data_IF_582450140229
#
_entry.id   IF_582450140229
#
_cell.length_a   1.000
_cell.length_b   1.000
_cell.length_c   1.000
_cell.angle_alpha   90.00
_cell.angle_beta   90.00
_cell.angle_gamma   90.00
#
_symmetry.space_group_name_H-M   'P 1'
#
loop_
_entity.id
_entity.type
_entity.pdbx_description
1 polymer ?
#
# COMPACT_ATOMS: atom_id res chain seq x y z
N UNK A 1 -36.12 -13.79 -17.29
CA UNK A 1 -35.25 -12.57 -17.21
C UNK A 1 -33.88 -12.69 -17.69
N UNK A 2 -32.82 -11.43 -18.76
CA UNK A 2 -31.95 -11.61 -18.95
C UNK A 2 -31.03 -11.41 -17.75
N UNK A 3 -30.12 -12.56 -17.67
CA UNK A 3 -28.68 -12.49 -16.84
C UNK A 3 -27.53 -12.00 -17.47
N UNK A 4 -27.64 -11.64 -18.47
CA UNK A 4 -26.30 -10.95 -18.92
C UNK A 4 -26.04 -9.33 -18.24
N UNK A 5 -25.23 -9.07 -17.96
CA UNK A 5 -24.68 -7.77 -17.82
C UNK A 5 -23.58 -7.53 -18.34
N UNK A 6 -23.01 -6.24 -18.95
CA UNK A 6 -21.87 -5.92 -19.39
C UNK A 6 -20.72 -6.13 -18.52
N UNK A 7 -19.72 -6.75 -18.47
CA UNK A 7 -18.49 -7.09 -17.84
C UNK A 7 -18.76 -8.26 -17.24
N UNK A 8 -19.93 -9.09 -17.21
CA UNK A 8 -19.97 -10.43 -16.54
C UNK A 8 -19.26 -11.79 -17.08
N UNK A 9 -18.52 -12.21 -16.72
CA UNK A 9 -17.88 -13.54 -17.06
C UNK A 9 -18.91 -14.53 -17.11
N UNK A 10 -18.17 -15.22 -18.26
CA UNK A 10 -19.25 -16.46 -18.81
C UNK A 10 -18.39 -17.29 -19.42
N UNK A 11 -18.62 -18.80 -19.69
CA UNK A 11 -18.81 -20.02 -20.33
C UNK A 11 -19.50 -20.77 -21.21
N UNK A 12 -18.85 -20.54 -22.23
CA UNK A 12 -20.12 -21.92 -23.29
C UNK A 12 -19.84 -22.97 -22.93
N UNK A 13 -20.85 -23.74 -22.59
CA UNK A 13 -21.74 -24.71 -21.68
C UNK A 13 -21.54 -25.75 -23.37
N UNK A 14 -21.81 -25.76 -24.06
CA UNK A 14 -21.51 -26.12 -25.34
C UNK A 14 -20.68 -26.25 -26.00
N UNK A 15 -19.94 -25.24 -25.68
CA UNK A 15 -18.38 -24.73 -26.68
C UNK A 15 -17.37 -24.41 -25.68
N UNK A 16 -16.72 -25.47 -24.98
CA UNK A 16 -15.59 -25.16 -23.94
C UNK A 16 -14.29 -24.37 -24.62
N UNK A 17 -14.31 -25.04 -25.77
CA UNK A 17 -12.88 -24.01 -26.56
C UNK A 17 -12.73 -22.66 -26.75
N UNK A 18 -13.88 -22.10 -26.40
CA UNK A 18 -13.96 -20.79 -26.42
C UNK A 18 -13.17 -20.12 -25.21
N UNK A 19 -13.27 -20.77 -24.28
CA UNK A 19 -12.32 -20.39 -22.77
C UNK A 19 -13.56 -19.28 -21.78
N UNK A 20 -12.95 -18.46 -21.05
CA UNK A 20 -13.95 -17.25 -20.65
C UNK A 20 -14.06 -16.19 -21.44
N UNK A 21 -15.40 -15.88 -21.60
CA UNK A 21 -15.68 -15.28 -22.61
C UNK A 21 -16.34 -13.53 -21.14
N UNK A 22 -16.13 -12.05 -21.90
CA UNK A 22 -16.37 -11.23 -20.92
C UNK A 22 -17.72 -10.47 -22.43
N UNK A 23 -18.93 -10.19 -21.52
CA UNK A 23 -20.07 -9.69 -22.29
C UNK A 23 -19.59 -8.11 -22.29
N UNK A 24 -19.40 -7.84 -23.17
CA UNK A 24 -18.82 -6.44 -23.67
C UNK A 24 -19.90 -5.60 -24.35
N UNK A 25 -20.81 -6.27 -24.43
CA UNK A 25 -21.96 -5.31 -25.37
C UNK A 25 -23.79 -5.87 -24.44
N UNK A 26 -25.09 -5.21 -24.35
CA UNK A 26 -26.07 -6.04 -24.44
C UNK A 26 -27.23 -5.67 -25.51
N UNK A 27 -26.39 -4.74 -26.18
CA UNK A 27 -27.08 -4.52 -27.07
C UNK A 27 -26.53 -3.98 -28.39
N UNK A 28 -26.03 -4.63 -29.00
CA UNK A 28 -25.35 -4.23 -30.42
C UNK A 28 -26.29 -3.78 -31.44
N UNK A 29 -26.04 -3.18 -32.77
CA UNK A 29 -26.65 -2.60 -33.64
C UNK A 29 -28.04 -3.35 -34.01
N UNK A 30 -27.64 -5.14 -33.65
CA UNK A 30 -28.97 -6.09 -33.94
C UNK A 30 -29.73 -6.12 -33.26
N UNK A 31 -29.13 -5.74 -31.59
CA UNK A 31 -30.17 -6.14 -30.29
C UNK A 31 -29.59 -7.61 -29.96
N UNK A 32 -28.64 -8.11 -30.46
CA UNK A 32 -27.76 -9.23 -29.58
C UNK A 32 -26.53 -8.72 -28.98
N UNK A 33 -26.64 -9.78 -27.65
CA UNK A 33 -25.18 -9.70 -26.59
C UNK A 33 -23.74 -10.06 -27.20
N UNK A 34 -22.94 -9.26 -27.19
CA UNK A 34 -21.69 -9.26 -27.36
C UNK A 34 -20.77 -9.95 -26.32
N UNK A 35 -20.45 -11.20 -26.60
CA UNK A 35 -19.04 -11.25 -25.30
C UNK A 35 -17.56 -12.10 -26.22
N UNK A 36 -16.94 -11.60 -25.70
CA UNK A 36 -15.63 -11.59 -26.25
C UNK A 36 -14.88 -12.81 -25.56
N UNK A 37 -14.54 -13.93 -26.43
CA UNK A 37 -14.03 -15.14 -25.59
C UNK A 37 -12.38 -15.08 -25.78
N UNK A 38 -11.63 -15.65 -24.53
CA UNK A 38 -10.37 -15.82 -24.77
C UNK A 38 -9.86 -16.21 -25.86
N UNK A 39 -10.31 -17.23 -26.67
CA UNK A 39 -9.20 -18.06 -27.97
C UNK A 39 -9.95 -17.91 -29.12
N UNK A 40 -11.20 -16.37 -29.24
CA UNK A 40 -11.62 -15.99 -30.55
C UNK A 40 -10.86 -14.56 -30.92
N UNK A 41 -10.19 -14.21 -32.25
CA UNK A 41 -10.11 -13.18 -32.73
C UNK A 41 -11.42 -12.47 -32.65
N UNK A 42 -12.41 -12.85 -32.64
CA UNK A 42 -13.63 -11.58 -33.01
C UNK A 42 -15.08 -12.07 -32.34
N UNK A 43 -16.00 -10.77 -31.62
CA UNK A 43 -16.61 -11.11 -30.34
C UNK A 43 -17.62 -12.47 -31.06
N UNK A 44 -18.08 -12.81 -29.71
CA UNK A 44 -19.20 -14.07 -30.21
C UNK A 44 -20.70 -13.16 -29.93
N UNK A 45 -21.41 -13.18 -30.51
CA UNK A 45 -22.61 -12.53 -30.72
C UNK A 45 -23.77 -13.75 -30.23
N UNK A 46 -24.95 -13.41 -29.43
CA UNK A 46 -25.76 -14.43 -28.92
C UNK A 46 -27.21 -13.68 -28.72
N UNK A 47 -28.03 -13.98 -28.75
CA UNK A 47 -29.83 -14.01 -28.43
C UNK A 47 -29.44 -13.45 -26.43
N UNK A 48 -29.88 -12.90 -25.99
CA UNK A 48 -30.17 -12.92 -24.31
C UNK A 48 -30.99 -13.75 -23.99
N UNK A 49 -31.79 -14.62 -24.76
CA UNK A 49 -32.78 -15.41 -24.55
C UNK A 49 -32.15 -16.82 -24.08
N UNK A 50 -30.77 -17.05 -24.91
CA UNK A 50 -30.08 -18.25 -24.47
C UNK A 50 -29.14 -18.28 -23.64
N UNK A 51 -29.49 -17.30 -22.35
CA UNK A 51 -28.70 -17.17 -20.95
C UNK A 51 -27.93 -18.52 -20.89
N UNK A 52 -29.17 -18.98 -20.80
CA UNK A 52 -28.87 -20.85 -20.54
C UNK A 52 -27.77 -21.93 -20.83
N UNK A 53 -27.62 -21.36 -22.12
CA UNK A 53 -26.32 -22.01 -22.64
C UNK A 53 -24.77 -21.64 -21.85
N UNK A 54 -24.89 -20.33 -20.98
CA UNK A 54 -23.81 -20.07 -20.50
C UNK A 54 -23.86 -20.20 -19.27
N UNK A 55 -22.31 -20.38 -18.28
CA UNK A 55 -22.37 -20.67 -17.07
C UNK A 55 -22.14 -19.04 -16.45
N UNK A 56 -22.59 -18.38 -15.48
CA UNK A 56 -22.00 -17.18 -15.10
C UNK A 56 -20.93 -17.31 -14.08
N UNK A 57 -19.87 -17.01 -14.64
CA UNK A 57 -18.68 -16.59 -13.73
C UNK A 57 -18.49 -15.93 -12.15
N UNK A 58 -18.50 -15.95 -10.86
CA UNK A 58 -18.53 -14.93 -10.08
C UNK A 58 -17.25 -14.61 -10.42
N UNK A 59 -17.11 -12.79 -10.18
CA UNK A 59 -16.24 -12.26 -10.70
C UNK A 59 -15.06 -12.17 -9.85
N UNK A 60 -14.05 -12.77 -9.90
CA UNK A 60 -12.70 -12.80 -8.64
C UNK A 60 -12.07 -11.55 -8.17
N UNK A 61 -12.80 -10.32 -8.80
CA UNK A 61 -11.89 -8.98 -8.92
C UNK A 61 -13.18 -7.97 -9.05
N UNK A 62 -12.99 -7.36 -8.38
CA UNK A 62 -13.20 -6.02 -8.37
C UNK A 62 -12.51 -4.29 -8.27
N UNK A 63 -12.90 -3.58 -9.02
CA UNK A 63 -12.63 -2.02 -8.66
C UNK A 63 -12.52 -1.75 -7.54
N UNK A 64 -11.04 -1.28 -6.89
CA UNK A 64 -10.39 -0.97 -5.34
C UNK A 64 -10.37 -1.81 -5.18
N UNK A 65 -10.46 -3.17 -5.18
CA UNK A 65 -9.85 -4.91 -4.75
C UNK A 65 -7.88 -4.22 -4.67
N UNK A 66 -7.47 -4.63 -3.69
CA UNK A 66 -6.36 -4.57 -3.16
C UNK A 66 -6.03 -6.07 -3.62
N UNK A 67 -4.55 -6.62 -4.37
CA UNK A 67 -4.05 -7.50 -4.94
C UNK A 67 -2.92 -7.44 -5.06
N UNK A 68 -2.00 -8.36 -4.94
CA UNK A 68 -0.84 -9.11 -4.99
C UNK A 68 -0.76 -9.56 -6.28
N UNK A 69 0.83 -8.70 -7.12
CA UNK A 69 0.97 -9.03 -8.57
C UNK A 69 2.57 -9.78 -8.53
N UNK A 70 3.04 -9.89 -9.32
CA UNK A 70 4.40 -9.95 -9.39
C UNK A 70 5.40 -8.95 -9.66
N UNK A 71 4.80 -7.58 -9.85
CA UNK A 71 5.18 -6.50 -9.57
C UNK A 71 5.40 -5.79 -7.97
N UNK A 72 4.19 -6.28 -7.37
CA UNK A 72 4.25 -5.53 -5.71
C UNK A 72 2.71 -5.74 -5.82
N UNK A 73 2.45 -5.10 -4.38
CA UNK A 73 0.97 -5.14 -4.27
C UNK A 73 0.34 -4.10 -4.77
N UNK A 74 -0.59 -3.62 -5.15
CA UNK A 74 -1.26 -2.36 -6.10
C UNK A 74 -3.03 -2.98 -5.79
N UNK A 75 -4.23 -1.66 -5.94
CA UNK A 75 -4.90 -1.55 -6.48
C UNK A 75 -5.96 -1.91 -7.90
N UNK A 76 -6.85 -2.54 -7.93
CA UNK A 76 -7.80 -2.70 -9.06
C UNK A 76 -8.11 -1.42 -9.85
N UNK A 77 -7.45 -1.12 -10.52
CA UNK A 77 -8.14 0.64 -11.05
C UNK A 77 -9.45 0.57 -12.10
N UNK A 78 -9.08 -1.04 -13.16
CA UNK A 78 -10.08 -0.95 -14.24
C UNK A 78 -9.99 -2.41 -14.35
N UNK A 79 -11.33 -3.10 -14.42
CA UNK A 79 -11.70 -4.55 -14.84
C UNK A 79 -11.27 -4.23 -16.32
N UNK A 80 -11.46 -6.04 -17.14
CA UNK A 80 -10.90 -5.94 -18.56
C UNK A 80 -12.36 -5.79 -18.98
N UNK A 81 -11.86 -4.73 -20.16
CA UNK A 81 -12.88 -4.21 -20.73
C UNK A 81 -13.27 -4.24 -22.07
N UNK A 82 -11.97 -5.27 -22.61
CA UNK A 82 -11.82 -5.33 -24.24
C UNK A 82 -11.10 -6.56 -24.62
N UNK A 83 -10.78 -6.99 -25.60
CA UNK A 83 -10.53 -8.52 -25.94
C UNK A 83 -8.54 -8.33 -25.46
N UNK A 84 -8.20 -8.12 -24.99
CA UNK A 84 -7.03 -8.17 -24.10
C UNK A 84 -7.23 -8.91 -22.69
N UNK A 85 -8.10 -8.67 -21.99
CA UNK A 85 -8.72 -9.32 -20.91
C UNK A 85 -7.77 -8.92 -19.74
N UNK A 86 -7.13 -7.91 -19.82
CA UNK A 86 -6.19 -7.22 -18.95
C UNK A 86 -6.84 -6.68 -17.93
N UNK A 87 -6.39 -6.13 -16.58
CA UNK A 87 -6.62 -5.48 -15.75
C UNK A 87 -6.01 -4.57 -15.44
N UNK A 88 -5.68 -2.98 -14.72
CA UNK A 88 -5.29 -1.80 -14.96
C UNK A 88 -4.92 -1.91 -13.40
N UNK A 89 -3.78 -2.67 -12.96
CA UNK A 89 -3.76 -2.16 -11.38
C UNK A 89 -2.49 -0.94 -11.24
N UNK A 90 -2.75 -0.35 -10.10
CA UNK A 90 -2.22 0.97 -9.83
C UNK A 90 -0.98 0.46 -8.27
N UNK A 91 0.24 -0.19 -8.62
CA UNK A 91 0.89 0.04 -7.79
C UNK A 91 1.29 0.43 -6.54
N UNK A 92 1.23 0.38 -5.47
CA UNK A 92 1.79 0.87 -4.05
C UNK A 92 3.37 2.08 -4.66
N UNK A 93 4.01 1.10 -5.45
CA UNK A 93 5.55 1.98 -5.62
C UNK A 93 5.83 1.75 -7.01
N UNK A 94 6.40 2.45 -7.64
CA UNK A 94 6.87 3.19 -8.77
C UNK A 94 7.22 1.71 -9.61
N UNK A 95 7.28 1.16 -10.78
CA UNK A 95 7.19 0.33 -11.50
C UNK A 95 8.24 0.17 -12.79
N UNK A 96 7.18 1.20 -13.49
CA UNK A 96 7.76 1.14 -14.45
C UNK A 96 7.10 2.33 -15.80
N UNK A 97 7.62 3.15 -16.37
CA UNK A 97 6.85 4.56 -16.91
C UNK A 97 5.58 4.29 -18.11
N UNK A 98 5.05 3.86 -17.26
CA UNK A 98 3.32 3.63 -17.49
C UNK A 98 2.28 3.64 -16.48
N UNK A 99 0.59 4.27 -17.35
CA UNK A 99 -0.23 4.54 -16.91
C UNK A 99 -1.30 4.02 -17.05
N UNK A 100 -1.72 2.96 -17.64
CA UNK A 100 -2.52 1.71 -18.17
C UNK A 100 -3.57 2.93 -19.07
N UNK A 101 -3.40 4.08 -20.21
CA UNK A 101 -3.91 4.51 -20.86
C UNK A 101 -3.98 5.73 -19.88
N UNK A 102 -4.18 6.13 -18.88
CA UNK A 102 -4.41 6.90 -17.57
C UNK A 102 -5.26 6.67 -16.75
N UNK A 103 -5.25 5.31 -16.52
CA UNK A 103 -5.98 4.65 -15.51
C UNK A 103 -5.21 4.84 -14.11
N UNK A 104 -4.17 4.71 -14.29
CA UNK A 104 -3.38 4.60 -13.39
C UNK A 104 -2.61 5.88 -12.73
N UNK A 105 -1.82 5.96 -12.22
CA UNK A 105 -0.60 7.12 -12.07
C UNK A 105 0.54 6.93 -12.64
N UNK A 106 1.08 7.72 -13.41
CA UNK A 106 2.14 7.79 -14.56
C UNK A 106 3.53 7.57 -13.34
N UNK A 107 4.23 5.84 -14.00
CA UNK A 107 5.18 5.22 -13.17
C UNK A 107 4.68 4.05 -12.50
N UNK A 108 3.38 3.80 -11.76
CA UNK A 108 2.80 2.84 -11.46
C UNK A 108 1.77 1.70 -12.14
N UNK A 109 1.29 2.24 -13.16
CA UNK A 109 0.42 1.19 -14.00
C UNK A 109 0.83 0.13 -14.45
N UNK A 110 0.36 -1.11 -14.16
CA UNK A 110 0.77 -2.36 -14.99
C UNK A 110 -1.05 -2.91 -15.52
N UNK A 111 -0.45 -3.34 -16.77
CA UNK A 111 -1.57 -4.60 -17.01
C UNK A 111 -0.91 -5.58 -17.24
N UNK A 112 -2.48 -6.85 -16.17
CA UNK A 112 -2.00 -8.01 -16.00
C UNK A 112 -3.16 -8.99 -16.15
N UNK A 113 -2.94 -10.02 -16.59
CA UNK A 113 -3.71 -11.21 -16.30
C UNK A 113 -4.37 -11.51 -15.25
N UNK A 114 -5.74 -12.06 -15.21
CA UNK A 114 -6.77 -12.45 -13.89
C UNK A 114 -5.73 -13.34 -12.69
N UNK A 115 -4.74 -13.96 -13.45
CA UNK A 115 -4.12 -15.30 -13.34
C UNK A 115 -2.86 -15.23 -12.52
N UNK A 116 -2.34 -13.77 -13.19
CA UNK A 116 -1.31 -13.32 -11.94
C UNK A 116 -1.28 -12.76 -11.25
N UNK A 117 -2.65 -12.08 -10.34
CA UNK A 117 -3.50 -11.22 -9.87
C UNK A 117 -3.63 -12.07 -8.54
N UNK A 118 -3.41 -12.32 -7.70
CA UNK A 118 -4.09 -12.86 -6.08
C UNK A 118 -5.15 -11.93 -4.77
N UNK A 119 -5.79 -11.52 -4.55
CA UNK A 119 -6.42 -10.85 -3.21
C UNK A 119 -5.45 -10.71 -2.37
N UNK A 120 -5.15 -9.49 -2.41
CA UNK A 120 -4.37 -8.99 -0.82
C UNK A 120 -5.27 -8.72 0.00
N UNK A 121 -5.19 -10.10 0.99
CA UNK A 121 -5.36 -9.91 2.62
C UNK A 121 -4.51 -9.29 3.44
N UNK A 122 -4.47 -8.22 3.77
CA UNK A 122 -3.70 -7.25 4.66
C UNK A 122 -3.38 -7.87 5.75
N UNK A 123 -2.20 -8.62 6.20
CA UNK A 123 -2.25 -8.97 7.95
C UNK A 123 -3.23 -8.56 8.63
N UNK A 124 -3.75 -9.25 9.51
CA UNK A 124 -4.62 -9.11 10.79
C UNK A 124 -3.56 -7.98 11.68
N UNK A 125 -4.59 -7.13 12.48
CA UNK A 125 -3.99 -6.13 13.39
C UNK A 125 -2.79 -6.88 14.22
N UNK A 126 -3.41 -8.27 14.55
CA UNK A 126 -2.46 -9.24 15.66
C UNK A 126 -1.18 -9.50 15.02
N UNK A 127 -1.22 -10.01 13.56
CA UNK A 127 -0.19 -10.11 12.97
C UNK A 127 0.94 -9.49 13.14
N UNK A 128 0.35 -8.20 12.82
CA UNK A 128 0.97 -6.68 12.76
C UNK A 128 2.14 -6.67 14.24
N UNK A 129 0.91 -6.60 14.98
CA UNK A 129 1.51 -6.69 16.39
C UNK A 129 2.99 -7.79 16.59
N UNK A 130 3.07 -9.03 16.04
CA UNK A 130 3.19 -10.11 16.14
C UNK A 130 4.99 -9.78 16.06
N UNK A 131 5.00 -8.65 14.51
CA UNK A 131 6.12 -8.85 13.55
C UNK A 131 6.62 -7.52 14.25
N UNK A 132 6.64 -6.40 14.40
CA UNK A 132 6.95 -5.64 14.89
C UNK A 132 7.92 -5.79 16.11
N UNK A 133 9.55 -5.30 15.86
CA UNK A 133 10.43 -5.83 17.24
C UNK A 133 9.61 -4.81 18.29
N UNK A 134 9.60 -6.19 19.49
CA UNK A 134 8.82 -5.50 20.88
C UNK A 134 10.26 -4.20 21.37
N UNK A 135 9.45 -2.91 20.88
CA UNK A 135 10.21 -2.05 21.23
C UNK A 135 10.23 -1.93 22.94
N UNK A 136 11.27 -2.74 23.67
CA UNK A 136 11.38 -2.54 24.84
C UNK A 136 11.48 -0.89 25.47
N UNK A 137 9.93 -1.20 25.89
CA UNK A 137 10.03 0.69 26.62
C UNK A 137 11.18 0.35 27.72
N UNK A 138 12.44 1.12 27.27
CA UNK A 138 13.32 1.32 28.61
C UNK A 138 12.88 2.73 29.52
N UNK A 139 12.25 2.12 30.48
CA UNK A 139 12.09 3.29 31.98
C UNK A 139 13.39 3.45 32.67
N UNK A 140 13.57 4.87 32.46
CA UNK A 140 14.68 5.10 32.85
C UNK A 140 14.42 5.63 34.76
N UNK A 141 15.56 5.33 35.00
CA UNK A 141 15.28 5.49 36.57
C UNK A 141 15.28 6.75 36.94
N UNK A 142 14.04 7.07 37.64
CA UNK A 142 13.55 8.63 38.35
C UNK A 142 15.20 9.21 38.72
N UNK A 143 15.55 10.65 38.47
CA UNK A 143 16.69 10.78 39.19
C UNK A 143 17.84 10.49 37.69
N UNK A 144 17.56 9.69 36.93
CA UNK A 144 18.49 9.30 35.93
C UNK A 144 19.43 10.89 34.99
N UNK A 145 20.50 10.60 34.15
CA UNK A 145 20.70 11.10 33.38
C UNK A 145 19.65 11.52 32.41
N UNK A 146 19.34 10.25 32.05
CA UNK A 146 18.51 9.86 30.83
C UNK A 146 17.05 10.74 31.29
N UNK A 147 16.68 10.47 32.46
CA UNK A 147 15.29 11.12 32.76
C UNK A 147 15.34 12.27 32.85
N UNK A 148 16.49 13.21 33.41
CA UNK A 148 16.35 14.48 33.91
C UNK A 148 16.65 14.72 31.81
N UNK A 149 17.47 14.55 31.27
CA UNK A 149 17.70 14.68 29.74
C UNK A 149 16.35 15.27 29.02
N UNK A 150 15.43 14.19 29.10
CA UNK A 150 14.11 13.97 28.59
C UNK A 150 13.16 14.83 29.14
N UNK A 151 12.59 15.20 30.43
CA UNK A 151 11.92 16.27 31.20
C UNK A 151 12.37 17.39 30.55
N UNK A 152 13.92 17.61 30.65
CA UNK A 152 14.08 19.06 29.73
C UNK A 152 14.09 18.89 28.41
N UNK A 153 13.91 18.43 27.65
CA UNK A 153 13.91 18.30 25.99
C UNK A 153 11.99 17.91 26.11
N UNK A 154 11.25 17.56 27.26
CA UNK A 154 10.06 17.10 27.02
C UNK A 154 9.25 19.00 27.41
N UNK A 155 10.23 19.46 28.00
CA UNK A 155 9.73 20.95 28.43
C UNK A 155 9.52 22.21 26.96
N UNK A 156 9.98 21.56 26.33
CA UNK A 156 10.44 21.79 24.83
C UNK A 156 11.67 22.61 24.41
N UNK A 157 12.86 22.19 25.33
CA UNK A 157 13.88 22.86 25.34
C UNK A 157 15.05 22.03 24.44
N UNK A 158 16.10 22.80 23.82
CA UNK A 158 16.62 21.59 22.80
C UNK A 158 18.17 21.20 23.54
N UNK A 159 19.01 20.64 23.74
CA UNK A 159 20.41 20.13 24.43
C UNK A 159 21.36 20.06 23.10
N UNK A 160 22.40 20.46 23.42
CA UNK A 160 23.34 20.62 22.82
C UNK A 160 24.71 19.73 24.25
N UNK A 161 25.75 19.70 23.56
CA UNK A 161 26.86 19.09 24.27
C UNK A 161 27.55 19.80 25.71
N UNK A 162 27.42 21.11 25.17
CA UNK A 162 28.14 22.01 26.68
C UNK A 162 26.62 22.08 27.49
N UNK A 163 25.56 22.32 26.97
CA UNK A 163 24.63 22.79 27.80
C UNK A 163 24.58 21.05 28.68
N UNK A 164 24.59 19.72 28.00
CA UNK A 164 24.68 18.55 28.26
C UNK A 164 25.34 18.42 29.64
N UNK A 165 26.33 18.62 29.54
CA UNK A 165 27.86 18.63 30.47
C UNK A 165 27.53 19.61 31.45
N UNK A 166 27.12 20.64 31.29
CA UNK A 166 26.85 21.96 32.36
C UNK A 166 25.82 21.14 33.19
N UNK A 167 24.64 21.41 32.94
CA UNK A 167 23.33 21.04 33.45
C UNK A 167 22.57 19.37 34.53
N UNK A 168 23.41 18.44 33.38
CA UNK A 168 23.46 17.03 33.77
C UNK A 168 24.62 16.15 33.80
N UNK A 169 25.76 16.90 33.67
CA UNK A 169 26.95 16.19 33.89
C UNK A 169 26.89 15.35 33.02
N UNK A 170 26.39 15.38 31.56
CA UNK A 170 26.13 14.15 30.48
C UNK A 170 27.44 14.83 29.69
N UNK A 171 28.71 13.60 29.93
CA UNK A 171 29.90 14.20 29.04
C UNK A 171 29.80 13.52 27.63
N UNK A 172 28.91 12.05 27.64
CA UNK A 172 28.86 11.52 26.12
C UNK A 172 27.13 12.08 26.12
N UNK A 173 26.59 13.35 25.53
CA UNK A 173 25.17 13.23 25.55
C UNK A 173 25.04 12.30 24.02
N UNK A 174 25.66 12.35 23.05
CA UNK A 174 25.60 11.14 21.92
C UNK A 174 24.61 9.71 22.47
N UNK A 175 25.80 9.22 22.78
CA UNK A 175 25.16 7.72 24.01
C UNK A 175 24.11 7.97 24.54
N UNK A 176 23.69 9.23 25.58
CA UNK A 176 22.13 9.45 25.82
C UNK A 176 21.54 9.40 25.37
N UNK A 177 21.22 9.94 24.13
CA UNK A 177 20.41 10.24 23.09
C UNK A 177 20.07 8.90 22.44
N UNK A 178 21.12 8.43 22.25
CA UNK A 178 20.44 6.97 21.97
C UNK A 178 20.08 6.34 22.57
N UNK A 179 20.85 5.97 24.09
CA UNK A 179 19.62 4.97 24.97
C UNK A 179 18.07 6.20 25.00
N UNK A 180 17.92 7.43 25.18
CA UNK A 180 16.55 8.07 24.88
C UNK A 180 15.94 7.53 23.69
N UNK A 181 16.62 7.06 22.23
CA UNK A 181 15.96 6.66 20.90
C UNK A 181 15.91 5.50 21.22
N UNK A 182 15.95 4.45 21.81
CA UNK A 182 16.60 3.18 22.18
C UNK A 182 14.58 2.68 23.15
N UNK A 183 14.40 3.73 24.33
CA UNK A 183 13.87 3.84 24.51
C UNK A 183 11.94 4.29 23.84
N UNK A 184 12.46 5.09 22.73
CA UNK A 184 10.97 4.74 22.20
C UNK A 184 10.97 6.41 21.66
N UNK A 185 11.51 6.98 22.30
CA UNK A 185 11.76 8.55 22.16
C UNK A 185 12.17 9.18 20.71
N UNK A 186 11.64 9.87 20.09
CA UNK A 186 11.40 11.02 18.41
C UNK A 186 12.51 11.78 19.02
N UNK A 187 14.01 11.40 18.69
CA UNK A 187 14.74 12.78 18.80
C UNK A 187 14.93 13.66 17.41
N UNK A 188 14.54 14.75 17.30
CA UNK A 188 15.44 15.83 16.01
C UNK A 188 17.09 15.75 16.50
N UNK A 189 18.04 15.31 15.24
CA UNK A 189 19.05 16.28 15.45
C UNK A 189 19.35 17.34 14.56
N UNK A 190 20.20 18.21 14.85
CA UNK A 190 20.18 19.23 13.96
C UNK A 190 21.85 19.75 14.49
N UNK A 191 22.52 19.57 13.12
CA UNK A 191 23.78 20.16 12.82
C UNK A 191 23.89 21.74 12.94
N UNK A 192 25.00 22.40 14.22
CA UNK A 192 25.25 23.84 13.96
C UNK A 192 26.58 23.80 13.97
N UNK A 193 27.02 25.17 13.23
CA UNK A 193 28.34 25.28 13.03
C UNK A 193 28.28 27.05 14.67
N UNK A 194 29.35 26.56 15.20
CA UNK A 194 29.27 27.74 15.78
C UNK A 194 30.42 28.80 15.08
N UNK A 195 30.37 30.48 15.67
CA UNK A 195 31.28 31.27 15.01
C UNK A 195 32.62 31.08 15.03
N UNK A 196 33.19 29.90 15.74
CA UNK A 196 34.69 29.72 15.56
C UNK A 196 34.63 28.57 14.26
N UNK A 197 33.88 28.46 14.15
CA UNK A 197 34.04 27.32 12.79
C UNK A 197 33.63 26.15 13.22
N UNK A 198 33.40 25.65 14.83
CA UNK A 198 33.10 24.57 15.21
C UNK A 198 31.55 23.82 15.07
N UNK A 199 31.91 22.58 14.77
CA UNK A 199 30.48 21.97 14.29
C UNK A 199 29.96 21.13 15.45
N UNK A 200 28.66 20.98 15.78
CA UNK A 200 28.42 20.24 17.15
C UNK A 200 26.93 19.64 16.79
N UNK A 201 26.02 18.83 17.14
CA UNK A 201 24.72 18.47 17.33
C UNK A 201 24.05 18.62 18.64
N UNK A 202 23.11 19.42 17.97
CA UNK A 202 21.50 20.17 18.86
C UNK A 202 20.60 18.59 18.54
N UNK A 203 19.95 18.79 19.70
CA UNK A 203 19.02 17.85 20.00
C UNK A 203 17.25 18.15 21.01
N UNK A 204 16.46 17.51 20.37
CA UNK A 204 15.10 18.66 20.32
C UNK A 204 14.08 17.23 20.05
N UNK A 205 12.87 17.13 21.37
CA UNK A 205 12.09 15.84 20.88
C UNK A 205 11.14 16.34 19.65
N UNK A 206 10.92 15.55 18.52
CA UNK A 206 9.98 15.80 17.63
C UNK A 206 8.41 15.22 18.07
N UNK A 207 7.86 15.37 18.59
CA UNK A 207 6.15 15.43 19.24
C UNK A 207 6.43 14.58 20.38
N UNK A 208 5.53 14.97 21.19
CA UNK A 208 5.02 14.15 22.58
C UNK A 208 4.18 13.43 22.66
N UNK A 209 4.90 12.04 21.70
CA UNK A 209 3.67 10.78 21.87
C UNK A 209 2.96 10.63 23.66
N UNK A 210 1.71 10.66 23.47
CA UNK A 210 1.05 11.11 25.06
C UNK A 210 1.98 9.94 25.86
N UNK A 211 2.36 10.41 26.82
CA UNK A 211 2.85 9.43 28.14
C UNK A 211 1.22 9.51 28.84
N UNK A 212 0.82 8.23 28.91
CA UNK A 212 -0.25 8.06 30.06
C UNK A 212 0.12 8.38 31.69
N UNK A 213 -0.65 9.08 32.07
CA UNK A 213 -0.41 9.49 33.02
C UNK A 213 -0.40 8.45 34.13
#
# INVERSE_FOLDING_TARGET
MNKFVVGARVRHRDIPSFGVGIVTSLKNARGLVEIQFEYRKSPWTTDPRHSDRYEFLARAFKVGDRVETPYGIGTVKALPHSATMLFAVELDRPYWPHSCDGLTKEGYGAWLFEEDVKLFEPPTSEAVKAATPKVKTITFKKGSQCDRLVKYMLSGNSVTPIKARSLFGAERLAARILEIKKAGHKVKTVIKTDLNGKVYAEYSLRNVGRVAA
#
